data_IF_730192216533
#
_entry.id   IF_730192216533
#
_cell.length_a   1.000
_cell.length_b   1.000
_cell.length_c   1.000
_cell.angle_alpha   90.00
_cell.angle_beta   90.00
_cell.angle_gamma   90.00
#
_symmetry.space_group_name_H-M   'P 1'
#
loop_
_entity.id
_entity.type
_entity.pdbx_description
1 polymer ?
#
# COMPACT_ATOMS: atom_id res chain seq x y z
N UNK A 1 -10.59 -4.80 -17.89
CA UNK A 1 -10.53 -5.80 -16.96
C UNK A 1 -9.81 -5.01 -15.48
N UNK A 2 -10.40 -5.14 -14.03
CA UNK A 2 -10.00 -4.25 -13.56
C UNK A 2 -8.87 -4.56 -12.47
N UNK A 3 -7.68 -4.08 -12.04
CA UNK A 3 -6.27 -4.27 -11.86
C UNK A 3 -6.82 -5.41 -10.01
N UNK A 4 -7.75 -4.72 -9.29
CA UNK A 4 -8.50 -6.01 -8.35
C UNK A 4 -8.70 -7.23 -8.49
N UNK A 5 -9.52 -7.39 -10.09
CA UNK A 5 -9.86 -8.31 -10.11
C UNK A 5 -8.61 -9.26 -10.38
N UNK A 6 -7.96 -8.85 -11.41
CA UNK A 6 -6.97 -9.91 -11.99
C UNK A 6 -5.72 -9.70 -10.79
N UNK A 7 -6.02 -9.14 -9.93
CA UNK A 7 -4.74 -9.50 -8.71
C UNK A 7 -5.03 -10.18 -7.32
N UNK A 8 -6.29 -9.56 -6.98
CA UNK A 8 -6.41 -9.48 -5.39
C UNK A 8 -8.16 -9.72 -5.50
N UNK A 9 -8.80 -10.58 -6.59
CA UNK A 9 -10.24 -11.68 -6.36
C UNK A 9 -11.09 -10.84 -5.92
N UNK A 10 -10.93 -9.66 -6.72
CA UNK A 10 -12.20 -8.41 -6.55
C UNK A 10 -11.79 -7.26 -5.30
N UNK A 11 -10.90 -7.49 -4.40
CA UNK A 11 -10.54 -6.55 -3.35
C UNK A 11 -9.93 -5.73 -3.71
N UNK A 12 -10.36 -4.19 -3.24
CA UNK A 12 -9.94 -3.03 -3.58
C UNK A 12 -8.40 -2.62 -2.90
N UNK A 13 -7.76 -3.10 -2.22
CA UNK A 13 -6.29 -3.13 -1.89
C UNK A 13 -5.93 -4.17 -0.97
N UNK A 14 -4.55 -4.15 -1.00
CA UNK A 14 -2.93 -4.96 -0.69
C UNK A 14 -2.92 -4.00 0.55
N UNK A 15 -1.94 -4.18 1.78
CA UNK A 15 -1.33 -4.27 2.88
C UNK A 15 -0.06 -5.01 3.27
N UNK A 16 1.01 -4.55 2.83
CA UNK A 16 2.06 -4.99 3.32
C UNK A 16 3.06 -4.80 4.14
N UNK A 17 3.42 -5.32 5.18
CA UNK A 17 3.83 -4.99 6.84
C UNK A 17 5.16 -5.09 6.36
N UNK A 18 6.02 -4.45 6.90
CA UNK A 18 7.68 -4.96 7.08
C UNK A 18 7.53 -4.67 8.60
N UNK A 19 9.64 -4.73 9.18
CA UNK A 19 9.37 -4.32 10.62
C UNK A 19 9.07 -2.74 10.93
N UNK A 20 9.29 -2.15 10.15
CA UNK A 20 9.81 -0.58 10.25
C UNK A 20 8.58 0.28 9.07
N UNK A 21 8.07 -0.49 8.06
CA UNK A 21 7.06 0.49 7.11
C UNK A 21 5.93 -0.74 7.16
N UNK A 22 4.67 0.43 6.81
CA UNK A 22 3.36 -0.65 6.31
C UNK A 22 2.87 0.63 4.95
N UNK A 23 3.01 -0.41 3.64
CA UNK A 23 2.89 -0.14 2.24
C UNK A 23 1.44 -0.59 2.43
N UNK A 24 0.12 0.02 1.94
CA UNK A 24 -0.87 0.10 1.37
C UNK A 24 -1.37 0.92 -0.36
N UNK A 25 -1.72 -0.75 -0.93
CA UNK A 25 -1.59 -0.36 -2.54
C UNK A 25 -3.37 -0.39 -2.21
N UNK A 26 -3.94 0.40 -3.10
CA UNK A 26 -5.36 0.92 -3.20
C UNK A 26 -5.18 0.40 -5.12
N UNK A 27 -6.08 -0.45 -5.11
CA UNK A 27 -6.39 -1.31 -6.65
C UNK A 27 -7.50 -0.89 -7.29
N UNK A 28 -8.23 0.13 -6.63
CA UNK A 28 -9.99 0.26 -7.13
C UNK A 28 -8.96 1.92 -7.84
N UNK A 29 -8.54 2.78 -7.46
CA UNK A 29 -8.20 4.26 -7.34
C UNK A 29 -9.40 5.46 -6.83
N UNK A 30 -10.11 5.15 -5.95
CA UNK A 30 -10.87 5.67 -4.80
C UNK A 30 -10.02 7.10 -5.40
N UNK A 31 -10.43 8.44 -5.95
CA UNK A 31 -10.18 9.50 -5.73
C UNK A 31 -9.24 10.03 -4.18
N UNK A 32 -8.18 10.41 -4.23
CA UNK A 32 -7.67 10.54 -2.90
C UNK A 32 -6.85 12.43 -3.33
N UNK A 33 -7.24 12.77 -2.40
CA UNK A 33 -6.54 14.44 -2.90
C UNK A 33 -5.19 14.31 -1.88
N UNK A 34 -3.67 14.63 -1.94
CA UNK A 34 -2.79 14.17 -1.81
C UNK A 34 -2.74 15.92 -1.44
N UNK A 35 -2.28 16.10 -0.07
CA UNK A 35 -2.02 17.20 0.63
C UNK A 35 -0.38 18.12 0.35
N UNK A 36 0.24 17.11 0.05
CA UNK A 36 1.75 17.94 -0.33
C UNK A 36 1.97 18.69 -1.70
N UNK A 37 1.57 17.87 -2.43
CA UNK A 37 1.37 17.82 -3.89
C UNK A 37 0.09 18.87 -4.44
N UNK A 38 -1.04 19.23 -3.70
CA UNK A 38 -2.23 19.77 -4.10
C UNK A 38 -2.71 18.99 -5.04
N UNK A 39 -2.87 17.80 -5.35
CA UNK A 39 -3.59 16.95 -6.30
C UNK A 39 -4.25 15.60 -6.21
N UNK A 40 -5.51 15.64 -6.70
CA UNK A 40 -6.19 14.20 -6.82
C UNK A 40 -5.46 13.27 -7.84
N UNK A 41 -5.49 12.32 -7.15
CA UNK A 41 -4.77 11.27 -7.71
C UNK A 41 -6.21 10.17 -7.23
N UNK A 42 -6.95 9.84 -8.63
CA UNK A 42 -8.07 8.91 -8.79
C UNK A 42 -7.58 7.87 -10.11
N UNK A 43 -6.47 7.54 -9.53
CA UNK A 43 -6.04 6.25 -10.08
C UNK A 43 -5.43 5.37 -9.15
N UNK A 44 -5.28 3.70 -8.84
CA UNK A 44 -4.64 2.96 -8.40
C UNK A 44 -3.45 3.75 -7.94
N UNK A 45 -3.39 3.69 -6.16
CA UNK A 45 -2.14 4.79 -5.74
C UNK A 45 -1.59 3.65 -4.63
N UNK A 46 -0.78 4.02 -4.20
CA UNK A 46 0.04 3.29 -2.90
C UNK A 46 0.35 4.64 -2.18
N UNK A 47 0.53 3.93 -0.44
CA UNK A 47 0.71 4.68 0.51
C UNK A 47 2.32 4.61 1.45
N UNK A 48 3.07 4.60 1.72
CA UNK A 48 3.94 4.17 2.74
C UNK A 48 3.55 5.05 4.03
N UNK A 49 3.46 4.10 5.14
CA UNK A 49 3.35 4.64 6.26
C UNK A 49 4.72 4.09 7.19
N UNK A 50 5.09 5.05 7.56
CA UNK A 50 6.74 4.80 8.40
C UNK A 50 6.01 4.38 9.79
N UNK A 51 6.84 3.56 10.45
CA UNK A 51 6.50 3.55 11.39
C UNK A 51 7.49 3.81 12.59
N UNK A 52 7.41 4.59 13.53
CA UNK A 52 8.49 5.63 14.54
C UNK A 52 8.01 4.60 15.88
N UNK A 53 9.25 3.64 16.19
CA UNK A 53 9.54 2.89 17.48
C UNK A 53 9.65 3.91 18.25
N UNK A 54 9.00 3.93 19.77
CA UNK A 54 9.18 4.79 21.19
C UNK A 54 11.33 3.79 21.50
N UNK A 55 12.20 4.61 21.60
CA UNK A 55 13.11 3.99 21.90
C UNK A 55 13.09 3.14 23.48
N UNK A 56 12.13 3.61 24.42
CA UNK A 56 12.41 3.75 25.90
C UNK A 56 11.18 2.49 26.22
N UNK A 57 10.31 2.34 25.14
CA UNK A 57 9.02 1.37 25.43
C UNK A 57 8.37 1.04 23.71
N UNK A 58 9.21 -0.16 23.26
CA UNK A 58 9.11 -0.85 22.11
C UNK A 58 8.15 -1.58 21.30
N UNK A 59 6.78 -1.43 22.50
CA UNK A 59 5.51 -1.49 22.40
C UNK A 59 4.89 -0.71 22.18
N UNK A 60 5.64 0.76 22.30
CA UNK A 60 4.44 1.85 21.82
C UNK A 60 5.43 2.44 20.51
N UNK A 61 4.47 2.39 19.60
CA UNK A 61 4.69 3.21 18.49
C UNK A 61 3.26 3.77 17.75
N UNK A 62 4.08 4.69 16.79
CA UNK A 62 3.23 5.76 15.83
C UNK A 62 3.68 5.03 14.57
N UNK A 63 2.48 5.21 13.50
CA UNK A 63 2.50 5.62 12.25
C UNK A 63 2.50 6.89 11.54
N UNK A 64 3.31 7.69 10.93
CA UNK A 64 2.87 8.41 9.80
C UNK A 64 2.66 8.07 8.58
N UNK A 65 2.36 8.79 7.60
CA UNK A 65 1.51 8.43 6.65
C UNK A 65 2.44 9.31 5.71
N UNK A 66 3.02 8.70 4.46
CA UNK A 66 3.75 9.71 3.57
C UNK A 66 3.16 9.75 2.09
N UNK A 67 3.40 9.79 1.06
CA UNK A 67 2.84 10.42 0.07
C UNK A 67 1.93 9.80 -0.56
N UNK A 68 0.57 10.25 -1.26
CA UNK A 68 0.39 9.16 -1.96
C UNK A 68 0.73 9.38 -3.59
N UNK A 69 0.83 8.41 -4.17
CA UNK A 69 1.45 8.47 -5.45
C UNK A 69 0.51 7.25 -6.28
N UNK A 70 0.50 7.60 -7.17
CA UNK A 70 0.17 5.99 -8.54
C UNK A 70 1.03 4.86 -8.27
N UNK A 71 0.29 4.35 -8.51
CA UNK A 71 0.86 2.80 -8.67
C UNK A 71 2.01 2.85 -9.73
N UNK A 72 3.22 2.01 -9.71
CA UNK A 72 3.95 1.63 -10.82
C UNK A 72 3.68 0.43 -11.00
N UNK A 73 3.91 -0.24 -12.42
CA UNK A 73 4.28 -1.46 -12.56
C UNK A 73 5.16 -2.39 -11.83
N UNK A 74 6.13 -2.02 -11.00
CA UNK A 74 6.92 -2.43 -10.35
C UNK A 74 6.64 -2.41 -9.08
N UNK A 75 5.35 -1.98 -8.54
CA UNK A 75 4.77 -1.75 -7.39
C UNK A 75 3.59 -3.26 -7.79
N UNK A 76 2.86 -3.21 -8.97
CA UNK A 76 2.08 -3.93 -9.16
C UNK A 76 2.74 -5.60 -9.06
N UNK A 77 4.07 -5.83 -9.38
CA UNK A 77 4.92 -7.05 -9.23
C UNK A 77 5.14 -7.35 -8.01
N UNK A 78 5.17 -6.25 -7.25
CA UNK A 78 5.08 -6.46 -5.44
C UNK A 78 4.00 -7.04 -4.95
N UNK A 79 3.01 -6.89 -5.76
CA UNK A 79 1.71 -6.77 -4.76
C UNK A 79 1.68 -8.50 -5.40
N UNK A 80 1.68 -8.47 -6.53
CA UNK A 80 1.21 -10.09 -7.39
C UNK A 80 2.24 -11.25 -6.25
N UNK A 81 3.49 -10.93 -6.49
CA UNK A 81 4.06 -11.97 -5.57
C UNK A 81 3.92 -12.46 -4.36
N UNK A 82 3.57 -11.03 -3.16
CA UNK A 82 2.98 -10.75 -1.57
C UNK A 82 1.97 -12.01 -2.26
N UNK A 83 1.01 -11.98 -2.51
CA UNK A 83 -0.18 -12.66 -2.58
C UNK A 83 0.19 -13.99 -3.14
N UNK A 84 0.77 -14.12 -4.07
CA UNK A 84 1.40 -15.48 -4.14
C UNK A 84 1.93 -16.35 -3.46
N UNK A 85 2.54 -15.81 -2.69
CA UNK A 85 3.14 -16.08 -1.59
C UNK A 85 1.99 -16.77 0.06
N UNK A 86 1.35 -15.35 -0.20
CA UNK A 86 0.14 -16.00 0.80
C UNK A 86 -0.66 -17.13 0.16
N UNK A 87 -1.43 -17.05 -0.56
CA UNK A 87 -1.46 -18.76 -1.34
C UNK A 87 -1.21 -19.63 -1.24
N UNK A 88 0.29 -19.61 -0.75
CA UNK A 88 0.84 -20.66 -1.23
C UNK A 88 1.25 -21.50 -2.51
N UNK A 89 1.08 -20.13 -3.45
CA UNK A 89 1.03 -20.95 -4.86
C UNK A 89 2.84 -20.93 -5.32
N UNK A 90 3.31 -21.19 -4.30
CA UNK A 90 5.30 -20.86 -4.77
C UNK A 90 5.56 -22.32 -4.47
#
# INVERSE_FOLDING_TARGET
>A
MEIKNTLNGGHNSVSIKTKDKLTRYDLDGKPHYEKTSKRIIDTPHKIEYTKHINPQDPTKYRMSQGLVEPISHKDLDIVENYLKRQNNEI
#
